data_IF_828469441125
#
_entry.id   IF_828469441125
#
_cell.length_a   1.000
_cell.length_b   1.000
_cell.length_c   1.000
_cell.angle_alpha   90.00
_cell.angle_beta   90.00
_cell.angle_gamma   90.00
#
_symmetry.space_group_name_H-M   'P 1'
#
loop_
_entity.id
_entity.type
_entity.pdbx_description
1 polymer ?
#
# COMPACT_ATOMS: atom_id res chain seq x y z
N UNK A 1 12.87 9.56 3.52
CA UNK A 1 14.32 8.55 3.95
C UNK A 1 15.10 8.00 3.09
N UNK A 2 14.71 7.50 1.68
CA UNK A 2 16.01 7.37 0.75
C UNK A 2 17.01 7.89 0.04
N UNK A 3 16.65 9.10 -0.09
CA UNK A 3 17.86 9.97 -0.30
C UNK A 3 18.70 10.09 0.54
N UNK A 4 18.27 10.03 2.37
CA UNK A 4 19.21 10.04 3.74
C UNK A 4 20.24 8.82 3.13
N UNK A 5 19.66 7.88 2.98
CA UNK A 5 20.30 6.28 2.58
C UNK A 5 21.25 6.67 1.35
N UNK A 6 20.84 6.76 0.23
CA UNK A 6 21.68 7.07 -0.73
C UNK A 6 23.18 8.54 -0.24
N UNK A 7 22.42 9.88 0.29
CA UNK A 7 24.02 10.21 0.60
C UNK A 7 24.95 9.59 1.88
N UNK A 8 24.27 8.75 2.44
CA UNK A 8 25.36 7.78 3.30
C UNK A 8 25.77 6.74 2.47
N UNK A 9 25.92 6.77 1.35
CA UNK A 9 26.19 5.52 0.01
C UNK A 9 25.41 4.29 -0.08
N UNK A 10 24.47 4.13 0.07
CA UNK A 10 23.19 3.15 0.43
C UNK A 10 22.72 3.27 -0.41
N UNK A 11 21.98 2.49 -1.69
CA UNK A 11 22.06 2.89 -3.01
C UNK A 11 20.91 1.07 -3.27
N UNK A 12 19.89 1.38 -3.29
CA UNK A 12 18.66 0.20 -3.35
C UNK A 12 19.13 -0.33 -4.75
N UNK A 13 19.00 -1.57 -4.67
CA UNK A 13 19.14 -2.43 -6.13
C UNK A 13 17.83 -3.04 -6.33
N UNK A 14 16.95 -2.81 -5.91
CA UNK A 14 15.08 -3.21 -5.74
C UNK A 14 14.70 -2.29 -4.63
N UNK A 15 13.43 -1.63 -4.97
CA UNK A 15 12.65 -1.56 -4.39
C UNK A 15 11.39 -2.19 -4.41
N UNK A 16 10.19 -1.55 -3.28
CA UNK A 16 8.92 -2.35 -3.10
C UNK A 16 7.77 -1.50 -2.27
N UNK A 17 6.79 -1.32 -2.34
CA UNK A 17 5.79 -0.60 -1.99
C UNK A 17 4.74 -1.11 -1.79
N UNK A 18 3.79 -0.91 -0.48
CA UNK A 18 2.96 -1.37 -0.37
C UNK A 18 1.29 -0.17 -0.36
N UNK A 19 0.74 -0.66 -1.26
CA UNK A 19 -0.32 0.43 -1.42
C UNK A 19 0.06 1.82 -1.73
N UNK A 20 -0.51 2.85 -1.23
CA UNK A 20 0.19 4.23 -1.34
C UNK A 20 2.03 4.12 -1.15
N UNK A 21 2.84 3.07 -1.15
CA UNK A 21 3.86 2.95 -0.71
C UNK A 21 4.68 3.18 -2.37
N UNK A 22 3.94 2.49 -3.39
CA UNK A 22 4.43 2.14 -4.85
C UNK A 22 4.17 3.48 -5.16
N UNK A 23 3.75 4.79 -4.99
CA UNK A 23 4.21 5.54 -5.45
C UNK A 23 5.88 5.91 -4.84
N UNK A 24 5.47 6.20 -3.83
CA UNK A 24 6.97 6.41 -3.24
C UNK A 24 8.43 5.43 -3.47
N UNK A 25 8.13 3.99 -3.95
CA UNK A 25 8.97 3.27 -4.40
C UNK A 25 8.81 3.61 -5.69
N UNK A 26 8.19 4.11 -6.73
CA UNK A 26 8.53 4.56 -8.28
C UNK A 26 9.35 5.84 -8.26
N UNK A 27 9.32 6.51 -7.75
CA UNK A 27 9.78 7.91 -7.43
C UNK A 27 11.39 7.64 -6.84
N UNK A 28 11.58 6.55 -6.13
CA UNK A 28 12.99 6.28 -5.92
C UNK A 28 13.43 5.11 -6.92
N UNK A 29 12.69 4.71 -7.52
CA UNK A 29 13.53 3.33 -8.79
C UNK A 29 13.93 4.53 -10.09
N UNK A 30 13.18 5.68 -9.90
CA UNK A 30 12.96 7.00 -10.69
C UNK A 30 11.94 6.55 -12.14
N UNK A 31 10.65 5.40 -11.80
CA UNK A 31 9.79 5.04 -12.56
C UNK A 31 8.70 6.47 -12.61
N UNK A 32 8.63 7.66 -11.42
CA UNK A 32 7.95 8.80 -11.56
C UNK A 32 9.17 9.41 -11.14
N UNK A 33 9.07 10.86 -11.74
CA UNK A 33 9.12 12.10 -11.39
C UNK A 33 9.02 12.37 -9.72
N UNK A 34 9.76 13.15 -9.08
CA UNK A 34 9.18 13.81 -7.84
C UNK A 34 7.74 14.71 -7.80
N UNK A 35 7.30 15.49 -8.89
CA UNK A 35 6.72 16.59 -8.88
C UNK A 35 5.49 15.10 -9.39
N UNK A 36 5.56 14.24 -10.20
CA UNK A 36 4.34 13.52 -10.72
C UNK A 36 4.09 12.58 -9.48
N UNK A 37 4.81 12.04 -8.63
CA UNK A 37 4.68 11.43 -7.27
C UNK A 37 3.45 12.37 -6.48
N UNK A 38 4.20 13.73 -6.22
CA UNK A 38 3.72 14.20 -5.30
C UNK A 38 2.50 14.05 -5.99
N UNK A 39 1.76 14.69 -7.23
CA UNK A 39 0.45 14.73 -7.74
C UNK A 39 -0.26 13.89 -7.58
N UNK A 40 0.69 11.88 -8.15
CA UNK A 40 -0.72 11.01 -7.76
C UNK A 40 -1.00 10.89 -5.89
N UNK A 41 0.20 10.93 -5.45
CA UNK A 41 -0.59 10.92 -3.75
C UNK A 41 -1.40 11.97 -3.44
N UNK A 42 -1.28 13.17 -3.69
CA UNK A 42 -2.14 14.15 -3.24
C UNK A 42 -3.91 14.34 -4.23
N UNK A 43 -3.47 13.63 -5.18
CA UNK A 43 -4.99 13.75 -6.22
C UNK A 43 -5.34 12.22 -6.04
N UNK A 44 -5.06 11.31 -5.50
CA UNK A 44 -5.52 10.38 -4.75
C UNK A 44 -5.87 10.02 -3.55
N UNK A 45 -4.98 10.99 -2.94
CA UNK A 45 -5.37 11.02 -1.39
C UNK A 45 -6.60 12.38 -1.08
N UNK A 46 -7.13 12.69 -2.01
CA UNK A 46 -8.31 13.47 -2.28
C UNK A 46 -9.29 12.99 -2.79
N UNK A 47 -9.35 12.02 -3.78
CA UNK A 47 -10.14 10.99 -4.50
C UNK A 47 -10.41 9.86 -3.38
N UNK A 48 -9.60 9.49 -2.05
CA UNK A 48 -10.03 8.66 -1.17
C UNK A 48 -10.78 9.06 -0.09
N UNK A 49 -10.65 10.53 0.05
CA UNK A 49 -11.70 11.32 0.94
C UNK A 49 -13.30 11.12 0.79
N UNK A 50 -13.33 10.91 -0.12
CA UNK A 50 -15.15 10.64 -0.40
C UNK A 50 -15.55 9.13 -0.12
N UNK A 51 -14.48 8.38 0.28
CA UNK A 51 -14.96 6.86 1.03
C UNK A 51 -15.19 6.95 2.49
N UNK A 52 -14.72 8.08 2.81
CA UNK A 52 -14.63 8.32 4.36
C UNK A 52 -16.00 8.11 5.23
N UNK A 53 -15.88 7.33 6.31
CA UNK A 53 -17.02 6.47 6.92
C UNK A 53 -17.94 5.69 6.28
N UNK A 54 -17.39 5.36 4.91
CA UNK A 54 -18.09 4.44 4.32
C UNK A 54 -17.41 2.80 4.40
N UNK A 55 -16.61 2.64 5.15
CA UNK A 55 -16.19 1.46 5.34
C UNK A 55 -15.05 1.66 6.03
N UNK A 56 -14.47 0.33 6.89
CA UNK A 56 -13.38 0.12 7.70
C UNK A 56 -12.03 -0.76 6.85
N UNK A 57 -11.10 -0.64 8.08
CA UNK A 57 -10.34 -2.01 7.69
C UNK A 57 -9.40 -2.11 8.75
N UNK A 58 -9.30 -3.53 8.82
CA UNK A 58 -8.87 -4.52 10.09
C UNK A 58 -7.27 -5.56 9.92
N UNK A 59 -6.74 -5.31 10.43
CA UNK A 59 -5.76 -6.47 10.49
C UNK A 59 -6.03 -7.81 11.21
N UNK A 60 -5.55 -8.84 10.65
CA UNK A 60 -5.93 -9.98 11.06
C UNK A 60 -5.04 -10.97 11.67
N UNK A 61 -4.82 -11.08 12.74
CA UNK A 61 -3.36 -12.22 12.91
C UNK A 61 -3.84 -14.18 12.16
N UNK A 62 -4.13 -13.87 11.19
CA UNK A 62 -4.52 -15.03 10.51
C UNK A 62 -3.90 -15.54 9.20
N UNK A 63 -3.71 -16.61 8.55
CA UNK A 63 -3.08 -16.98 7.78
C UNK A 63 -4.28 -17.01 6.55
N UNK A 64 -4.20 -16.45 4.92
CA UNK A 64 -5.35 -15.42 4.47
C UNK A 64 -5.89 -16.89 3.51
N UNK A 65 -6.19 -18.02 3.95
CA UNK A 65 -6.76 -18.98 3.38
C UNK A 65 -7.95 -18.99 4.32
N UNK A 66 -7.49 -18.81 5.97
CA UNK A 66 -8.77 -19.10 6.77
C UNK A 66 -9.49 -17.67 6.97
N UNK A 67 -8.78 -16.67 6.42
CA UNK A 67 -9.53 -15.53 6.52
C UNK A 67 -10.67 -15.24 5.26
N UNK A 68 -10.26 -15.95 4.27
CA UNK A 68 -11.30 -15.98 3.12
C UNK A 68 -12.35 -16.95 3.49
N UNK A 69 -12.05 -18.05 4.09
CA UNK A 69 -13.21 -19.29 4.33
C UNK A 69 -14.10 -18.66 5.04
N UNK A 70 -13.66 -17.84 6.11
CA UNK A 70 -14.59 -16.93 7.17
C UNK A 70 -15.39 -15.78 6.26
N UNK A 71 -14.77 -15.16 5.13
CA UNK A 71 -15.46 -13.84 4.60
C UNK A 71 -16.39 -14.86 3.37
N UNK A 72 -16.61 -15.87 2.70
CA UNK A 72 -17.35 -16.47 2.16
C UNK A 72 -18.95 -15.61 2.32
N UNK A 73 -19.12 -16.14 3.95
CA UNK A 73 -20.51 -15.08 4.39
C UNK A 73 -20.80 -14.09 3.57
N UNK A 74 -19.76 -12.97 3.53
CA UNK A 74 -19.74 -11.60 3.23
C UNK A 74 -19.55 -11.27 2.23
N UNK A 75 -19.71 -12.18 0.97
CA UNK A 75 -19.22 -11.98 -0.54
C UNK A 75 -19.79 -10.39 -0.15
N UNK A 76 -19.26 -9.64 -1.31
CA UNK A 76 -19.73 -8.52 -1.82
C UNK A 76 -19.33 -7.31 -0.82
N UNK A 77 -19.13 -7.57 0.85
CA UNK A 77 -18.96 -6.63 1.54
C UNK A 77 -17.73 -6.50 2.33
N UNK A 78 -17.39 -7.86 2.30
CA UNK A 78 -15.12 -7.92 2.89
C UNK A 78 -14.79 -8.34 2.09
N UNK A 79 -13.62 -8.05 1.81
CA UNK A 79 -12.53 -8.26 1.09
C UNK A 79 -10.69 -8.21 1.67
N UNK A 80 -10.29 -9.38 1.31
CA UNK A 80 -9.42 -9.15 1.87
C UNK A 80 -8.36 -8.29 0.74
N UNK A 81 -7.88 -7.29 1.51
CA UNK A 81 -7.19 -6.22 1.27
C UNK A 81 -5.70 -6.19 1.04
N UNK A 82 -5.22 -6.74 1.53
CA UNK A 82 -3.68 -7.24 1.86
C UNK A 82 -3.48 -8.58 2.38
N UNK A 83 -2.26 -9.39 1.75
CA UNK A 83 -1.68 -10.43 2.74
C UNK A 83 -0.26 -10.05 2.87
N UNK A 84 0.08 -9.36 4.38
CA UNK A 84 1.51 -8.79 4.60
C UNK A 84 2.74 -9.71 4.88
N UNK A 85 1.81 -10.54 5.43
CA UNK A 85 2.86 -12.35 5.46
C UNK A 85 2.09 -13.69 5.98
N UNK A 86 2.37 -14.68 6.24
CA UNK A 86 1.93 -15.94 6.15
C UNK A 86 0.70 -16.17 7.38
N UNK A 87 1.07 -15.16 7.97
CA UNK A 87 0.20 -14.73 9.57
C UNK A 87 -0.68 -13.64 9.57
N UNK A 88 -0.53 -13.01 8.28
CA UNK A 88 -0.98 -11.19 8.77
C UNK A 88 -1.71 -10.74 6.95
#
# INVERSE_FOLDING_TARGET
>A
MAEVWRAAGVVPAAVMGHSQGEIAAACVAGGLSLEDGARVVALRSRAIVELSGLGGMASVAEPVEKVEARLSKWEGRLSVAAVNGPSS
#
